data_IF_848137803869
#
_entry.id   IF_848137803869
#
_cell.length_a   1.000
_cell.length_b   1.000
_cell.length_c   1.000
_cell.angle_alpha   90.00
_cell.angle_beta   90.00
_cell.angle_gamma   90.00
#
_symmetry.space_group_name_H-M   'P 1'
#
loop_
_entity.id
_entity.type
_entity.pdbx_description
1 polymer ?
#
# COMPACT_ATOMS: atom_id res chain seq x y z
N UNK A 1 -15.96 -16.59 13.98
CA UNK A 1 -15.56 -15.92 12.96
C UNK A 1 -15.75 -14.65 13.29
N UNK A 2 -17.51 -14.40 13.57
CA UNK A 2 -17.56 -12.64 14.27
C UNK A 2 -16.70 -12.19 15.15
N UNK A 3 -16.49 -13.07 16.03
CA UNK A 3 -15.50 -12.34 17.51
C UNK A 3 -13.93 -12.30 16.54
N UNK A 4 -13.50 -12.62 15.74
CA UNK A 4 -12.49 -12.01 15.20
C UNK A 4 -12.58 -10.96 14.23
N UNK A 5 -13.71 -10.57 14.08
CA UNK A 5 -13.91 -9.46 13.45
C UNK A 5 -14.29 -8.26 14.70
N UNK A 6 -14.48 -8.65 15.46
CA UNK A 6 -15.10 -7.67 16.73
C UNK A 6 -13.72 -6.89 17.90
N UNK A 7 -12.27 -7.90 17.40
CA UNK A 7 -11.44 -7.88 17.64
C UNK A 7 -10.58 -7.46 16.95
N UNK A 8 -10.40 -7.14 15.41
CA UNK A 8 -10.12 -6.53 14.60
C UNK A 8 -10.57 -4.59 14.52
N UNK A 9 -11.69 -4.46 14.76
CA UNK A 9 -12.35 -3.54 15.14
C UNK A 9 -11.94 -2.84 16.31
N UNK A 10 -11.60 -3.57 17.63
CA UNK A 10 -11.27 -2.91 18.67
C UNK A 10 -9.87 -2.70 18.09
N UNK A 11 -8.60 -3.45 17.40
CA UNK A 11 -7.33 -3.08 17.20
C UNK A 11 -7.32 -1.61 16.13
N UNK A 12 -7.99 -1.45 15.78
CA UNK A 12 -7.91 0.26 14.59
C UNK A 12 -7.78 1.03 15.34
N UNK A 13 -8.48 1.07 16.75
CA UNK A 13 -7.43 2.04 17.80
C UNK A 13 -6.41 2.04 18.31
N UNK A 14 -5.99 0.91 18.24
CA UNK A 14 -4.64 0.50 19.14
C UNK A 14 -3.62 1.50 18.77
N UNK A 15 -2.84 2.65 19.43
CA UNK A 15 -1.86 4.05 18.64
C UNK A 15 -0.69 2.85 17.88
N UNK A 16 -0.70 1.35 18.10
CA UNK A 16 0.40 0.96 16.89
C UNK A 16 -0.17 0.45 15.50
N UNK A 17 -0.78 1.14 15.71
CA UNK A 17 -1.98 0.92 14.34
C UNK A 17 -2.17 2.52 13.51
N UNK A 18 -2.51 3.36 14.54
CA UNK A 18 -2.77 5.03 14.06
C UNK A 18 -0.93 5.64 14.02
N UNK A 19 -0.29 5.33 14.77
CA UNK A 19 1.28 5.73 14.64
C UNK A 19 1.81 6.01 13.26
N UNK A 20 1.48 4.88 12.58
CA UNK A 20 1.60 4.94 11.03
C UNK A 20 1.48 5.54 10.36
N UNK A 21 -0.11 5.28 10.10
CA UNK A 21 -0.92 6.18 9.74
C UNK A 21 -0.69 7.90 9.77
N UNK A 22 -0.52 8.60 11.01
CA UNK A 22 -1.06 9.56 11.67
C UNK A 22 0.80 10.13 11.00
N UNK A 23 1.77 9.56 11.51
CA UNK A 23 2.84 9.81 10.44
C UNK A 23 3.04 10.12 9.27
N UNK A 24 2.56 9.10 8.72
CA UNK A 24 2.12 9.23 7.37
C UNK A 24 1.70 10.30 6.44
N UNK A 25 0.12 10.65 7.26
CA UNK A 25 -0.43 11.70 6.64
C UNK A 25 0.22 13.16 7.52
N UNK A 26 0.82 12.98 8.85
CA UNK A 26 1.60 14.54 8.88
C UNK A 26 2.52 14.81 7.93
N UNK A 27 3.42 13.30 7.78
CA UNK A 27 4.30 14.05 6.78
C UNK A 27 3.63 14.38 5.32
N UNK A 28 3.22 13.74 4.64
CA UNK A 28 2.43 14.65 3.42
C UNK A 28 1.55 16.17 3.98
N UNK A 29 1.15 16.13 5.17
CA UNK A 29 0.85 17.64 5.34
C UNK A 29 1.95 18.43 5.57
N UNK A 30 2.82 18.06 5.68
CA UNK A 30 4.08 18.99 6.54
C UNK A 30 4.51 19.41 5.03
N UNK A 31 4.63 17.94 4.11
CA UNK A 31 5.36 18.59 2.91
C UNK A 31 4.35 19.00 2.66
N UNK A 32 3.01 19.13 1.89
CA UNK A 32 1.94 19.94 1.30
C UNK A 32 2.61 21.66 1.76
N UNK A 33 2.01 21.63 3.28
CA UNK A 33 2.39 22.93 3.79
C UNK A 33 3.52 23.66 3.13
N UNK A 34 4.76 22.78 3.05
CA UNK A 34 5.86 23.29 3.19
C UNK A 34 6.33 23.62 1.86
N UNK A 35 5.62 23.13 1.06
CA UNK A 35 5.50 23.66 -0.37
C UNK A 35 5.10 24.81 -1.08
N UNK A 36 3.06 24.63 -0.07
CA UNK A 36 2.52 25.90 -0.16
C UNK A 36 2.79 27.28 0.55
N UNK A 37 3.76 27.09 1.33
CA UNK A 37 4.51 28.04 2.26
C UNK A 37 5.34 28.44 1.18
N UNK A 38 6.69 27.72 0.75
CA UNK A 38 7.22 27.90 -0.69
C UNK A 38 7.23 28.66 -1.88
N UNK A 39 5.44 28.19 -1.89
CA UNK A 39 5.43 28.81 -3.21
C UNK A 39 4.73 29.85 -3.17
N UNK A 40 3.62 30.11 -1.96
CA UNK A 40 3.39 31.56 -1.54
C UNK A 40 4.73 32.91 -1.52
N UNK A 41 5.67 32.22 -0.87
CA UNK A 41 7.07 32.84 -0.32
C UNK A 41 7.10 33.40 -1.80
N UNK A 42 7.56 32.26 -3.02
CA UNK A 42 7.94 32.23 -4.55
C UNK A 42 7.05 33.39 -4.96
N UNK A 43 5.73 33.41 -4.78
CA UNK A 43 4.62 33.83 -5.55
C UNK A 43 4.83 35.48 -4.92
N UNK A 44 5.15 35.47 -3.76
CA UNK A 44 5.42 37.54 -3.09
C UNK A 44 6.59 37.84 -3.14
N UNK A 45 7.40 37.17 -3.51
CA UNK A 45 8.84 37.60 -3.63
C UNK A 45 9.45 37.95 -5.37
N UNK A 46 8.99 36.83 -5.91
CA UNK A 46 8.72 37.21 -7.69
C UNK A 46 7.87 38.30 -8.39
N UNK A 47 6.22 38.27 -7.67
CA UNK A 47 5.20 38.70 -8.25
C UNK A 47 4.87 40.59 -7.68
N UNK A 48 5.89 40.76 -6.32
CA UNK A 48 5.95 41.88 -5.72
C UNK A 48 4.59 43.03 -5.82
N UNK A 49 3.47 42.94 -6.33
CA UNK A 49 3.10 43.99 -6.23
C UNK A 49 1.39 43.59 -6.87
N UNK A 50 0.87 44.98 -6.74
CA UNK A 50 -0.92 44.66 -7.34
C UNK A 50 -1.02 45.26 -8.77
N UNK A 51 -1.63 43.60 -9.36
CA UNK A 51 -2.14 43.91 -10.86
C UNK A 51 -2.05 42.76 -11.52
N UNK A 52 -2.56 42.56 -12.19
CA UNK A 52 -2.99 41.49 -13.71
C UNK A 52 -2.03 40.31 -13.17
N UNK A 53 -0.58 40.68 -13.77
CA UNK A 53 0.38 39.99 -13.61
C UNK A 53 0.77 39.46 -12.80
N UNK A 54 0.56 39.72 -11.12
CA UNK A 54 0.12 39.22 -9.75
C UNK A 54 -0.86 38.03 -9.56
N UNK A 55 -2.26 38.62 -10.32
CA UNK A 55 -2.78 37.84 -10.60
C UNK A 55 -2.94 36.64 -11.12
N UNK A 56 -2.34 36.64 -12.32
CA UNK A 56 -1.90 35.35 -13.29
C UNK A 56 -1.10 35.12 -12.15
N UNK A 57 -0.04 35.05 -11.95
CA UNK A 57 0.84 34.38 -11.06
C UNK A 57 0.18 33.52 -9.43
N UNK A 58 -0.32 34.48 -8.90
CA UNK A 58 -1.28 33.46 -7.89
C UNK A 58 -1.96 32.43 -8.52
N UNK A 59 -2.78 32.78 -9.42
CA UNK A 59 -3.36 31.78 -9.80
C UNK A 59 -2.32 30.45 -10.55
N UNK A 60 -1.79 31.06 -11.43
CA UNK A 60 -0.46 29.78 -11.86
C UNK A 60 -0.04 29.10 -10.57
N UNK A 61 0.97 29.61 -9.55
CA UNK A 61 1.29 29.22 -8.54
C UNK A 61 0.05 28.18 -7.88
N UNK A 62 -1.19 28.57 -7.37
CA UNK A 62 -2.00 27.82 -7.11
C UNK A 62 -2.46 26.50 -7.55
N UNK A 63 -2.61 26.65 -8.95
CA UNK A 63 -2.86 25.28 -9.66
C UNK A 63 -1.45 24.27 -9.90
N UNK A 64 -0.42 24.87 -10.02
CA UNK A 64 1.18 24.32 -9.88
C UNK A 64 1.15 23.51 -7.90
N UNK A 65 0.38 24.12 -7.17
CA UNK A 65 0.84 23.85 -5.68
C UNK A 65 -0.52 22.74 -5.58
N UNK A 66 -1.97 22.45 -6.64
CA UNK A 66 -2.65 21.30 -6.43
C UNK A 66 -2.57 20.47 -7.53
N UNK A 67 -1.53 21.00 -8.39
CA UNK A 67 -1.14 19.70 -9.62
C UNK A 67 -0.14 18.93 -8.76
N UNK A 68 0.81 19.87 -8.11
CA UNK A 68 1.76 18.92 -6.94
C UNK A 68 1.21 18.34 -5.75
N UNK A 69 0.72 18.77 -5.06
CA UNK A 69 -0.53 17.70 -4.08
C UNK A 69 -0.66 16.96 -4.76
N UNK A 70 -1.54 16.38 -5.37
CA UNK A 70 -1.96 15.34 -6.36
C UNK A 70 -1.31 14.45 -6.88
N UNK A 71 0.32 14.91 -7.77
CA UNK A 71 1.54 14.06 -7.66
C UNK A 71 2.17 13.50 -6.57
N UNK A 72 2.13 13.93 -5.30
CA UNK A 72 3.06 13.98 -4.46
C UNK A 72 1.67 12.75 -3.49
N UNK A 73 0.34 12.99 -4.07
CA UNK A 73 -0.78 11.87 -2.86
C UNK A 73 -0.30 10.28 -3.25
N UNK A 74 0.20 10.37 -4.37
CA UNK A 74 0.23 8.71 -5.16
C UNK A 74 1.70 7.99 -4.18
N UNK A 75 2.90 8.53 -4.36
CA UNK A 75 4.02 8.37 -4.16
C UNK A 75 3.61 8.50 -2.17
N UNK A 76 2.85 9.10 -1.20
CA UNK A 76 2.91 9.39 -0.07
C UNK A 76 2.05 8.50 0.14
N UNK A 77 0.65 7.74 -0.67
CA UNK A 77 0.28 6.61 -0.23
C UNK A 77 0.77 5.66 -0.34
N UNK A 78 1.55 5.07 -1.48
CA UNK A 78 2.54 3.89 -1.85
C UNK A 78 3.70 4.10 -0.61
N UNK A 79 3.98 4.72 -0.23
CA UNK A 79 5.28 5.23 1.30
C UNK A 79 4.25 4.31 2.39
N UNK A 80 3.48 4.49 2.69
CA UNK A 80 2.20 5.10 4.22
C UNK A 80 2.08 3.37 3.99
N UNK A 81 1.25 3.12 2.76
CA UNK A 81 1.14 1.45 2.49
C UNK A 81 2.07 0.61 3.07
N UNK A 82 3.62 0.16 2.54
CA UNK A 82 4.73 -0.03 2.24
C UNK A 82 4.84 -0.03 4.32
N UNK A 83 4.60 0.99 5.20
CA UNK A 83 4.90 0.76 6.43
C UNK A 83 3.91 -0.03 7.53
N UNK A 84 2.66 -0.81 7.00
CA UNK A 84 1.88 -1.23 7.90
C UNK A 84 2.35 -2.90 7.59
N UNK A 85 2.74 -3.15 6.77
CA UNK A 85 3.27 -4.49 6.60
C UNK A 85 4.19 -5.28 8.10
N UNK A 86 5.14 -4.57 7.96
CA UNK A 86 5.53 -5.00 9.10
C UNK A 86 5.38 -4.66 10.53
N UNK A 87 4.83 -3.82 10.82
CA UNK A 87 4.06 -3.38 12.07
C UNK A 87 3.10 -5.03 12.47
N UNK A 88 2.03 -4.68 11.64
CA UNK A 88 1.28 -5.59 11.64
C UNK A 88 1.21 -6.90 11.91
N UNK A 89 2.57 -7.65 10.82
CA UNK A 89 2.59 -8.86 11.06
C UNK A 89 3.30 -9.35 12.34
N UNK A 90 4.47 -8.17 12.80
CA UNK A 90 4.84 -8.37 14.05
C UNK A 90 4.09 -8.02 15.36
N UNK A 91 2.60 -7.46 15.52
CA UNK A 91 1.57 -7.36 16.07
C UNK A 91 0.92 -8.70 16.51
N UNK A 92 0.87 -9.82 14.94
CA UNK A 92 -0.08 -10.52 14.98
C UNK A 92 1.08 -11.99 15.74
N UNK A 93 2.03 -11.67 15.17
CA UNK A 93 3.46 -12.84 15.33
C UNK A 93 3.86 -12.59 17.19
N UNK A 94 3.44 -11.41 17.98
CA UNK A 94 3.56 -10.93 19.11
C UNK A 94 2.29 -11.95 20.33
N UNK A 95 1.30 -11.22 19.45
CA UNK A 95 0.30 -11.68 20.38
C UNK A 95 -0.04 -13.38 20.05
N UNK A 96 -0.22 -14.40 18.80
CA UNK A 96 -0.60 -15.25 18.48
C UNK A 96 0.62 -16.11 18.35
N UNK A 97 1.67 -15.98 18.53
CA UNK A 97 2.89 -16.71 18.37
C UNK A 97 4.05 -16.02 18.74
N UNK A 98 4.01 -15.95 20.28
CA UNK A 98 5.07 -15.55 21.27
C UNK A 98 6.47 -16.01 21.47
N UNK A 99 6.26 -17.56 21.00
CA UNK A 99 8.00 -18.03 21.25
C UNK A 99 8.84 -17.79 19.61
N UNK A 100 8.17 -17.61 18.96
CA UNK A 100 9.24 -17.03 17.64
C UNK A 100 10.33 -16.03 17.90
N UNK A 101 11.73 -16.85 17.54
CA UNK A 101 12.99 -15.99 17.56
C UNK A 101 12.51 -14.67 16.90
N UNK A 102 13.59 -13.88 16.56
CA UNK A 102 13.74 -12.48 16.40
C UNK A 102 13.75 -12.80 14.93
N UNK A 103 13.33 -11.53 14.37
CA UNK A 103 12.69 -11.64 12.47
C UNK A 103 14.13 -10.95 12.01
N UNK A 104 15.17 -12.13 11.27
CA UNK A 104 16.15 -11.91 10.83
C UNK A 104 16.26 -11.75 9.07
N UNK A 105 14.78 -11.53 8.47
CA UNK A 105 14.47 -11.97 6.94
C UNK A 105 15.41 -11.84 6.42
N UNK A 106 14.78 -11.32 4.87
CA UNK A 106 15.74 -11.15 3.97
C UNK A 106 16.05 -9.20 4.01
N UNK A 107 17.39 -9.29 3.68
CA UNK A 107 18.06 -7.63 3.68
C UNK A 107 16.96 -6.73 2.69
N UNK A 108 16.97 -5.34 3.67
CA UNK A 108 15.82 -4.29 2.95
C UNK A 108 16.05 -4.43 1.07
N UNK A 109 17.19 -4.25 0.93
CA UNK A 109 17.46 -4.14 -0.76
C UNK A 109 16.96 -5.49 -1.08
N UNK A 110 16.87 -6.60 -0.69
CA UNK A 110 16.13 -8.03 -1.28
C UNK A 110 14.74 -7.36 -1.42
N UNK A 111 14.02 -6.89 -0.42
CA UNK A 111 12.72 -6.80 -0.11
C UNK A 111 12.39 -5.88 -1.57
N UNK A 112 13.09 -4.47 -1.60
CA UNK A 112 12.76 -3.57 -2.56
C UNK A 112 12.94 -4.10 -3.75
N UNK A 113 13.78 -4.68 -4.12
CA UNK A 113 14.01 -5.78 -5.56
C UNK A 113 12.77 -6.30 -5.83
N UNK A 114 12.57 -7.54 -4.68
CA UNK A 114 11.49 -7.97 -4.91
C UNK A 114 9.52 -7.10 -5.35
N UNK A 115 9.51 -6.19 -4.77
CA UNK A 115 8.45 -6.06 -4.41
C UNK A 115 8.70 -4.66 -6.08
N UNK A 116 9.31 -4.28 -6.28
CA UNK A 116 10.00 -3.66 -7.60
C UNK A 116 9.46 -4.42 -8.30
N UNK A 117 9.96 -5.35 -8.86
CA UNK A 117 9.79 -6.11 -9.67
C UNK A 117 8.31 -7.34 -9.67
N UNK A 118 7.39 -7.37 -8.87
CA UNK A 118 6.53 -7.92 -8.63
C UNK A 118 5.31 -6.59 -8.90
N UNK A 119 5.66 -5.38 -8.46
CA UNK A 119 4.43 -4.06 -8.86
C UNK A 119 5.03 -3.58 -10.50
N UNK A 120 6.44 -4.30 -10.69
CA UNK A 120 6.25 -3.65 -12.53
C UNK A 120 5.54 -4.74 -13.16
N UNK A 121 5.69 -6.22 -12.99
CA UNK A 121 5.10 -6.90 -13.68
C UNK A 121 3.33 -6.56 -13.86
N UNK A 122 3.19 -6.51 -12.26
CA UNK A 122 1.71 -6.34 -12.57
C UNK A 122 1.10 -5.10 -13.05
N UNK A 123 1.53 -3.97 -12.76
CA UNK A 123 1.88 -2.67 -14.13
C UNK A 123 1.48 -3.54 -15.22
N UNK A 124 2.30 -3.80 -15.85
CA UNK A 124 2.44 -4.16 -17.22
C UNK A 124 1.36 -4.95 -17.80
N UNK A 125 1.20 -5.97 -16.76
CA UNK A 125 0.18 -7.02 -16.71
C UNK A 125 -1.45 -6.40 -17.35
N UNK A 126 -1.08 -4.85 -16.40
CA UNK A 126 -2.34 -4.05 -16.16
C UNK A 126 -2.46 -2.78 -16.96
N UNK A 127 -1.33 -2.94 -17.84
CA UNK A 127 -1.92 -1.75 -18.82
C UNK A 127 -2.17 -2.79 -20.00
N UNK A 128 -1.47 -4.28 -20.48
CA UNK A 128 -2.09 -5.12 -21.36
C UNK A 128 -3.30 -5.68 -21.07
N UNK A 129 -4.19 -5.30 -20.10
CA UNK A 129 -5.57 -5.75 -19.57
C UNK A 129 -6.11 -4.43 -19.92
N UNK A 130 -5.77 -3.44 -20.60
CA UNK A 130 -6.60 -2.18 -20.72
C UNK A 130 -7.58 -2.24 -21.80
N UNK A 131 -6.96 -3.02 -22.90
CA UNK A 131 -7.63 -2.79 -24.24
C UNK A 131 -8.77 -4.13 -24.24
N UNK A 132 -9.00 -4.76 -22.86
CA UNK A 132 -9.99 -5.64 -22.96
C UNK A 132 -10.69 -4.81 -21.94
N UNK A 133 -10.81 -3.70 -20.92
CA UNK A 133 -11.85 -2.57 -20.56
C UNK A 133 -12.52 -2.36 -21.19
N UNK A 134 -11.82 -2.09 -22.86
CA UNK A 134 -12.35 -0.75 -23.69
C UNK A 134 -13.23 -1.63 -24.40
N UNK A 135 -12.57 -2.88 -25.21
CA UNK A 135 -13.41 -3.68 -25.86
C UNK A 135 -14.37 -4.87 -25.38
N UNK A 136 -14.31 -5.37 -24.33
CA UNK A 136 -15.00 -6.34 -23.90
C UNK A 136 -14.77 -6.08 -22.26
N UNK A 137 -15.99 -4.98 -21.86
CA UNK A 137 -15.85 -4.34 -20.65
C UNK A 137 -15.56 -5.38 -19.41
N UNK A 138 -16.65 -6.66 -19.52
CA UNK A 138 -16.83 -8.10 -18.97
C UNK A 138 -15.75 -8.80 -18.41
N UNK A 139 -14.78 -9.04 -19.82
CA UNK A 139 -13.81 -9.69 -19.68
C UNK A 139 -11.92 -8.88 -18.92
N UNK A 140 -12.71 -7.48 -19.46
CA UNK A 140 -11.51 -6.57 -18.77
C UNK A 140 -11.59 -6.67 -16.92
N UNK A 141 -12.95 -6.36 -16.29
CA UNK A 141 -13.08 -6.36 -14.96
C UNK A 141 -12.84 -7.67 -14.81
N UNK A 142 -12.79 -8.77 -15.17
CA UNK A 142 -12.62 -10.30 -14.80
C UNK A 142 -10.76 -10.00 -14.82
N UNK A 143 -10.23 -9.86 -16.19
CA UNK A 143 -8.34 -9.53 -15.43
C UNK A 143 -7.72 -8.59 -14.65
N UNK A 144 -8.62 -7.89 -14.70
CA UNK A 144 -8.19 -7.02 -13.61
C UNK A 144 -8.08 -7.08 -11.88
N UNK A 145 -9.07 -8.29 -11.87
CA UNK A 145 -9.35 -8.64 -10.90
C UNK A 145 -8.70 -10.17 -10.33
N UNK A 146 -8.18 -11.01 -11.66
CA UNK A 146 -6.84 -11.89 -11.16
C UNK A 146 -5.77 -11.42 -11.41
N UNK A 147 -5.16 -9.87 -11.92
CA UNK A 147 -4.32 -9.29 -11.86
C UNK A 147 -3.98 -9.04 -10.08
N UNK A 148 -5.25 -8.53 -9.69
CA UNK A 148 -5.70 -8.22 -8.11
C UNK A 148 -5.01 -9.18 -7.11
N UNK A 149 -5.68 -10.18 -7.60
CA UNK A 149 -5.62 -11.41 -6.76
C UNK A 149 -4.25 -11.91 -6.68
N UNK A 150 -3.92 -12.23 -7.95
CA UNK A 150 -1.92 -12.31 -7.65
C UNK A 150 -1.18 -11.66 -6.86
N UNK A 151 -1.62 -10.28 -7.44
CA UNK A 151 -0.58 -8.82 -6.93
C UNK A 151 -0.46 -8.78 -5.26
N UNK A 152 -1.92 -9.03 -5.09
CA UNK A 152 -1.99 -9.07 -3.32
C UNK A 152 -1.71 -10.41 -2.79
N UNK A 153 -2.27 -11.32 -3.77
CA UNK A 153 -1.49 -12.97 -3.04
C UNK A 153 -0.17 -13.12 -2.63
N UNK A 154 0.57 -12.94 -3.91
CA UNK A 154 2.17 -12.78 -3.97
C UNK A 154 2.65 -12.12 -3.17
N UNK A 155 2.37 -10.46 -3.28
CA UNK A 155 3.09 -9.75 -2.30
C UNK A 155 2.92 -9.71 -1.44
N UNK A 156 1.53 -10.31 -0.61
CA UNK A 156 1.26 -9.81 0.89
C UNK A 156 2.10 -11.00 1.55
N UNK A 157 1.95 -12.42 0.94
CA UNK A 157 2.35 -13.68 1.38
C UNK A 157 3.96 -13.58 1.38
N UNK A 158 4.82 -13.18 0.20
CA UNK A 158 5.93 -13.15 0.19
C UNK A 158 6.31 -11.98 0.84
N UNK A 159 5.75 -11.25 1.05
CA UNK A 159 6.20 -9.59 2.09
C UNK A 159 6.26 -10.18 3.66
N UNK A 160 5.08 -11.20 4.00
CA UNK A 160 5.23 -11.45 4.89
C UNK A 160 6.34 -12.70 5.80
N UNK A 161 6.67 -13.78 4.63
CA UNK A 161 7.26 -14.62 4.36
C UNK A 161 9.09 -14.02 4.88
N UNK A 162 9.15 -13.06 3.56
CA UNK A 162 10.46 -12.73 3.88
C UNK A 162 11.33 -11.75 4.84
N UNK A 163 10.27 -11.14 5.95
CA UNK A 163 10.17 -11.14 7.59
C UNK A 163 10.87 -11.69 8.38
N UNK A 164 11.21 -13.28 7.61
CA UNK A 164 11.51 -14.65 8.35
C UNK A 164 12.20 -15.49 7.32
N UNK A 165 12.86 -15.06 6.48
CA UNK A 165 13.27 -16.05 5.58
C UNK A 165 13.95 -15.34 4.41
N UNK A 166 14.53 -15.66 3.47
CA UNK A 166 15.62 -15.56 2.02
C UNK A 166 14.31 -15.64 1.28
N UNK A 167 14.73 -14.15 0.26
CA UNK A 167 13.15 -14.22 -1.09
C UNK A 167 13.03 -15.98 -1.39
N UNK A 168 14.28 -15.88 -1.88
CA UNK A 168 14.09 -17.52 -2.45
C UNK A 168 13.06 -18.71 -1.82
N UNK A 169 13.62 -18.86 -0.54
CA UNK A 169 12.52 -19.97 0.86
C UNK A 169 10.96 -18.85 0.89
N UNK A 170 11.20 -17.80 0.77
CA UNK A 170 9.68 -17.69 0.67
C UNK A 170 8.76 -17.96 -0.55
N UNK A 171 9.17 -17.85 -1.61
CA UNK A 171 9.09 -17.72 -3.18
C UNK A 171 8.39 -19.29 -3.21
N UNK A 172 9.60 -20.17 -2.37
CA UNK A 172 9.50 -21.64 -2.40
C UNK A 172 8.03 -22.04 -1.53
N UNK A 173 8.45 -21.58 -0.76
CA UNK A 173 7.01 -21.71 0.49
C UNK A 173 5.86 -21.24 -0.16
N UNK A 174 5.24 -20.29 -1.09
CA UNK A 174 4.38 -20.02 -1.38
C UNK A 174 3.93 -21.09 -2.84
N UNK A 175 4.79 -21.04 -3.06
CA UNK A 175 4.84 -22.53 -4.89
C UNK A 175 4.02 -23.80 -4.28
N UNK A 176 4.48 -23.91 -2.75
CA UNK A 176 4.12 -24.96 -2.30
C UNK A 176 2.40 -24.85 -1.58
N UNK A 177 2.25 -23.39 -1.49
CA UNK A 177 0.56 -23.23 -0.98
C UNK A 177 0.05 -22.02 -1.73
N UNK A 178 -0.08 -22.50 -2.96
CA UNK A 178 -0.21 -21.73 -4.19
C UNK A 178 -1.97 -21.23 -4.16
N UNK A 179 -2.51 -22.63 -4.21
CA UNK A 179 -4.18 -22.35 -3.97
C UNK A 179 -4.00 -21.50 -2.69
N UNK A 180 -3.89 -21.48 -1.40
CA UNK A 180 -4.12 -20.76 -0.15
C UNK A 180 -3.80 -19.64 -0.10
N UNK A 181 -2.62 -19.25 -0.76
CA UNK A 181 -2.18 -18.18 -1.26
C UNK A 181 -3.57 -16.76 -1.76
N UNK A 182 -3.32 -17.65 -3.43
CA UNK A 182 -4.24 -16.98 -4.69
C UNK A 182 -5.91 -17.22 -3.77
N UNK A 183 -5.75 -18.14 -2.77
CA UNK A 183 -7.16 -18.20 -2.51
C UNK A 183 -7.94 -16.89 -1.77
N UNK A 184 -6.43 -16.60 -0.44
CA UNK A 184 -6.56 -14.95 -0.04
C UNK A 184 -6.48 -13.97 -0.65
N UNK A 185 -5.61 -13.89 -1.31
CA UNK A 185 -5.57 -12.95 -2.56
C UNK A 185 -7.04 -12.75 -3.25
N UNK A 186 -7.45 -13.57 -3.85
CA UNK A 186 -8.72 -13.24 -4.21
C UNK A 186 -10.03 -13.06 -3.24
N UNK A 187 -9.91 -13.08 -2.31
CA UNK A 187 -10.69 -12.37 -1.29
C UNK A 187 -10.70 -11.01 -1.13
N UNK A 188 -9.30 -10.71 -0.71
CA UNK A 188 -8.69 -9.88 -0.47
C UNK A 188 -8.88 -8.45 -1.72
N UNK A 189 -8.63 -9.15 -2.98
CA UNK A 189 -9.11 -8.46 -3.98
C UNK A 189 -10.46 -8.08 -4.22
N UNK A 190 -11.53 -9.05 -3.83
CA UNK A 190 -12.67 -8.71 -3.83
C UNK A 190 -13.22 -7.36 -2.68
N UNK A 191 -12.63 -7.70 -1.31
CA UNK A 191 -12.94 -6.76 -0.62
C UNK A 191 -12.42 -5.29 -1.08
N UNK A 192 -11.19 -5.02 -1.71
CA UNK A 192 -10.70 -3.94 -2.58
C UNK A 192 -11.93 -3.06 -3.48
N UNK A 193 -12.90 -3.85 -4.15
CA UNK A 193 -13.66 -3.26 -4.46
C UNK A 193 -14.69 -2.57 -4.09
N UNK A 194 -14.77 -2.46 -2.54
CA UNK A 194 -15.68 -1.65 -1.87
C UNK A 194 -14.22 -0.49 -0.92
N UNK A 195 -14.92 0.65 -1.60
CA UNK A 195 -13.55 1.67 -1.36
C UNK A 195 -13.27 1.81 0.47
N UNK A 196 -14.33 1.62 1.05
CA UNK A 196 -14.16 1.91 2.25
C UNK A 196 -13.75 0.38 3.20
N UNK A 197 -14.05 -0.40 2.58
CA UNK A 197 -12.76 -1.83 2.95
C UNK A 197 -11.52 -1.95 2.53
N UNK A 198 -11.33 -1.37 1.07
CA UNK A 198 -9.82 -1.21 0.51
C UNK A 198 -8.99 -0.98 1.69
N UNK A 199 -9.66 -0.01 3.29
CA UNK A 199 -8.74 0.94 3.56
C UNK A 199 -8.33 -0.32 4.33
N UNK A 200 -9.10 -1.81 4.45
CA UNK A 200 -8.64 -2.67 5.84
C UNK A 200 -8.04 -3.46 5.07
N UNK A 201 -7.82 -3.46 3.30
CA UNK A 201 -6.98 -4.80 2.84
C UNK A 201 -5.76 -4.92 3.56
N UNK A 202 -4.95 -4.10 3.37
CA UNK A 202 -3.61 -4.26 3.82
C UNK A 202 -3.72 -4.83 5.45
N UNK A 203 -4.47 -4.42 5.74
CA UNK A 203 -4.27 -4.65 7.55
C UNK A 203 -4.96 -6.30 7.95
N UNK A 204 -6.13 -6.89 7.15
CA UNK A 204 -6.42 -7.99 7.31
C UNK A 204 -6.05 -8.86 6.30
N UNK A 205 -5.19 -8.48 5.12
CA UNK A 205 -4.43 -8.88 3.94
C UNK A 205 -2.98 -9.89 5.15
N UNK A 206 -2.24 -8.57 5.54
CA UNK A 206 -1.00 -9.13 6.47
C UNK A 206 -1.03 -9.85 7.55
N UNK A 207 -2.39 -9.97 8.50
CA UNK A 207 -2.94 -10.66 9.65
C UNK A 207 -2.90 -12.34 9.11
N UNK A 208 -3.92 -12.22 7.60
CA UNK A 208 -4.69 -13.87 7.33
C UNK A 208 -3.20 -14.05 6.81
N UNK A 209 -2.54 -13.04 5.74
CA UNK A 209 -1.13 -14.32 5.20
C UNK A 209 0.28 -14.38 6.55
N UNK A 210 -0.01 -13.83 7.38
CA UNK A 210 0.52 -13.94 8.76
C UNK A 210 0.12 -15.24 8.94
N UNK A 211 -0.88 -15.74 9.59
CA UNK A 211 -1.22 -16.93 10.17
C UNK A 211 -1.46 -18.16 8.84
N UNK A 212 -1.42 -17.45 7.77
CA UNK A 212 -1.19 -18.61 6.59
C UNK A 212 0.06 -19.04 6.95
N UNK A 213 1.21 -18.43 6.65
CA UNK A 213 2.51 -18.60 6.97
C UNK A 213 3.12 -19.91 8.27
N UNK A 214 2.58 -19.20 9.30
CA UNK A 214 2.79 -19.90 10.64
C UNK A 214 1.95 -21.28 10.84
N UNK A 215 0.86 -21.57 10.53
CA UNK A 215 -0.37 -22.53 10.80
C UNK A 215 -0.37 -22.77 9.08
N UNK A 216 -0.27 -22.83 8.47
CA UNK A 216 -0.67 -23.35 6.76
C UNK A 216 0.46 -24.41 6.81
#
# INVERSE_FOLDING_TARGET
MLAACTLTLRQLTDPAFLAPLAKGLLGAVAVFAGLALLAAWGTSALAGGTGWLATAAATFGGLLTLGLAYWLFIPAMLAISGLFLDPVAGAVERRFYPGLPPARGASLGAQIGFNLKLGLVMAVLSLLALPLVFFAAPFGAVAFWLISTVALGHGLFEGVAQRRMTVEAARALRRGREWRVLGLGAVLATLALVPIVNLLVPVLGTAAMTHLLHRG
#
